data_IF_862424742909
#
_entry.id   IF_862424742909
#
_cell.length_a   1.000
_cell.length_b   1.000
_cell.length_c   1.000
_cell.angle_alpha   90.00
_cell.angle_beta   90.00
_cell.angle_gamma   90.00
#
_symmetry.space_group_name_H-M   'P 1'
#
loop_
_entity.id
_entity.type
_entity.pdbx_description
1 polymer ?
#
# COMPACT_ATOMS: atom_id res chain seq x y z
N UNK A 1 18.17 -10.36 21.50
CA UNK A 1 17.00 -11.49 20.40
C UNK A 1 16.09 -10.75 20.15
N UNK A 2 15.65 -10.83 18.66
CA UNK A 2 14.63 -9.52 18.39
C UNK A 2 13.34 -10.02 18.70
N UNK A 3 12.81 -8.90 19.20
CA UNK A 3 11.46 -8.52 19.90
C UNK A 3 10.32 -9.37 18.82
N UNK A 4 9.46 -10.64 19.63
CA UNK A 4 8.06 -11.30 19.48
C UNK A 4 7.11 -10.25 19.23
N UNK A 5 6.74 -9.55 17.98
CA UNK A 5 5.82 -8.60 18.08
C UNK A 5 4.75 -9.24 17.05
N UNK A 6 3.26 -9.57 17.89
CA UNK A 6 2.24 -10.14 17.31
C UNK A 6 0.71 -9.28 17.21
N UNK A 7 0.07 -9.60 16.58
CA UNK A 7 -1.38 -8.85 16.05
C UNK A 7 -2.27 -10.02 16.51
N UNK A 8 -3.77 -9.43 16.90
CA UNK A 8 -5.17 -9.75 17.00
C UNK A 8 -5.74 -9.10 16.59
N UNK A 9 -6.72 -9.45 15.66
CA UNK A 9 -8.05 -8.94 15.13
C UNK A 9 -8.98 -9.43 16.10
N UNK A 10 -10.06 -8.84 16.30
CA UNK A 10 -11.46 -9.40 16.96
C UNK A 10 -12.35 -8.79 16.38
N UNK A 11 -13.45 -9.48 16.45
CA UNK A 11 -14.86 -9.39 15.78
C UNK A 11 -15.47 -10.81 15.26
N UNK A 12 -16.48 -11.15 15.41
CA UNK A 12 -16.90 -11.77 14.92
C UNK A 12 -17.46 -11.75 12.91
N UNK A 13 -17.29 -10.52 12.71
CA UNK A 13 -17.36 -10.10 11.40
C UNK A 13 -16.47 -10.27 10.39
N UNK A 14 -14.96 -10.20 11.43
CA UNK A 14 -14.00 -10.82 10.67
C UNK A 14 -13.37 -12.02 10.72
N UNK A 15 -14.12 -12.70 11.61
CA UNK A 15 -13.57 -14.44 11.82
C UNK A 15 -14.46 -14.64 10.68
N UNK A 16 -15.85 -13.99 10.31
CA UNK A 16 -16.67 -15.18 9.31
C UNK A 16 -16.29 -14.38 8.00
N UNK A 17 -15.62 -13.55 7.94
CA UNK A 17 -15.22 -12.96 6.58
C UNK A 17 -15.95 -11.81 5.86
N UNK A 18 -17.05 -11.68 6.93
CA UNK A 18 -18.05 -10.25 6.70
C UNK A 18 -17.30 -9.11 6.10
N UNK A 19 -16.14 -8.73 6.49
CA UNK A 19 -15.47 -7.77 6.28
C UNK A 19 -13.71 -8.45 6.35
N UNK A 20 -13.14 -7.76 5.17
CA UNK A 20 -11.81 -8.00 4.88
C UNK A 20 -10.96 -7.25 6.33
N UNK A 21 -10.28 -8.00 6.72
CA UNK A 21 -9.04 -7.22 8.04
C UNK A 21 -8.26 -6.73 7.18
N UNK A 22 -8.25 -5.33 7.03
CA UNK A 22 -7.88 -4.54 6.21
C UNK A 22 -6.35 -3.92 7.43
N UNK A 23 -6.81 -4.12 8.89
CA UNK A 23 -6.37 -3.07 9.35
C UNK A 23 -4.98 -3.74 9.96
N UNK A 24 -5.00 -5.00 10.48
CA UNK A 24 -3.64 -5.50 10.49
C UNK A 24 -2.93 -6.41 9.53
N UNK A 25 -3.59 -5.99 8.08
CA UNK A 25 -2.77 -5.81 7.12
C UNK A 25 -1.91 -4.64 6.62
N UNK A 26 -2.35 -3.31 7.44
CA UNK A 26 -1.96 -2.03 7.57
C UNK A 26 -0.63 -2.00 8.45
N UNK A 27 -1.18 -2.74 9.71
CA UNK A 27 -0.50 -2.35 10.68
C UNK A 27 0.90 -3.37 10.74
N UNK A 28 1.03 -4.75 9.76
CA UNK A 28 2.23 -5.52 9.41
C UNK A 28 3.15 -4.61 8.17
N UNK A 29 2.48 -3.92 7.74
CA UNK A 29 2.88 -3.12 6.67
C UNK A 29 3.99 -2.09 7.40
N UNK A 30 3.21 -1.20 8.27
CA UNK A 30 3.55 -0.29 9.42
C UNK A 30 4.59 -0.57 9.80
N UNK A 31 4.72 -1.87 11.02
CA UNK A 31 5.63 -2.10 11.61
C UNK A 31 7.04 -2.24 11.08
N UNK A 32 6.71 -2.98 9.20
CA UNK A 32 7.79 -3.58 8.78
C UNK A 32 8.64 -1.98 8.30
N UNK A 33 7.67 -1.08 8.06
CA UNK A 33 8.30 -0.18 7.89
C UNK A 33 8.68 0.90 8.90
N UNK A 34 8.80 0.60 10.26
CA UNK A 34 9.80 0.67 11.52
C UNK A 34 10.86 0.07 11.72
N UNK A 35 11.11 -1.24 10.99
CA UNK A 35 11.84 -2.49 10.84
C UNK A 35 11.77 -3.71 11.65
N UNK A 36 10.27 -3.27 12.13
CA UNK A 36 9.92 -4.50 12.90
C UNK A 36 8.98 -5.50 11.81
N UNK A 37 9.88 -6.82 12.10
CA UNK A 37 8.72 -7.68 11.68
C UNK A 37 8.04 -8.53 12.45
N UNK A 38 6.33 -8.20 11.94
CA UNK A 38 5.19 -9.39 12.69
C UNK A 38 5.69 -10.65 12.71
N UNK A 39 5.72 -11.20 13.30
CA UNK A 39 5.96 -12.74 13.39
C UNK A 39 4.79 -13.27 13.26
N UNK A 40 3.33 -13.94 13.73
CA UNK A 40 2.24 -14.25 13.92
C UNK A 40 0.77 -13.04 13.98
N UNK A 41 -0.32 -13.68 13.69
CA UNK A 41 -1.28 -12.85 13.40
C UNK A 41 -2.52 -13.90 13.75
N UNK A 42 -3.05 -13.58 14.54
CA UNK A 42 -4.67 -14.34 14.70
C UNK A 42 -5.83 -13.46 15.01
N UNK A 43 -6.48 -13.94 14.65
CA UNK A 43 -8.32 -13.61 14.46
C UNK A 43 -9.13 -14.17 15.14
N UNK A 44 -9.87 -13.71 16.15
CA UNK A 44 -10.99 -14.60 17.05
C UNK A 44 -12.20 -13.31 16.88
N UNK A 45 -13.22 -14.56 17.70
CA UNK A 45 -14.53 -13.71 17.84
C UNK A 45 -14.55 -13.33 19.10
N UNK A 46 -15.64 -12.64 18.70
CA UNK A 46 -16.39 -12.29 20.35
C UNK A 46 -16.70 -12.98 21.63
N UNK A 47 -16.19 -13.50 21.57
CA UNK A 47 -16.21 -14.87 22.83
C UNK A 47 -15.38 -14.60 23.59
N UNK A 48 -15.50 -13.85 25.15
CA UNK A 48 -14.79 -13.46 26.29
C UNK A 48 -13.80 -14.69 26.63
N UNK A 49 -13.92 -15.82 26.63
CA UNK A 49 -13.28 -16.79 26.51
C UNK A 49 -12.14 -17.21 25.95
N UNK A 50 -12.27 -17.37 24.85
CA UNK A 50 -11.29 -17.52 23.70
C UNK A 50 -10.28 -16.26 23.78
N UNK A 51 -10.74 -15.29 23.93
CA UNK A 51 -9.88 -14.14 24.37
C UNK A 51 -8.63 -13.82 25.40
N UNK A 52 -9.17 -14.58 26.27
CA UNK A 52 -8.51 -15.06 27.81
C UNK A 52 -7.71 -15.96 27.91
N UNK A 53 -7.90 -17.08 26.75
CA UNK A 53 -7.19 -17.83 26.73
C UNK A 53 -6.16 -17.32 25.58
N UNK A 54 -6.33 -16.92 25.00
CA UNK A 54 -5.35 -16.43 23.42
C UNK A 54 -4.61 -15.52 24.16
N UNK A 55 -5.11 -14.35 24.97
CA UNK A 55 -4.33 -13.32 25.82
C UNK A 55 -3.29 -14.09 26.95
N UNK A 56 -3.38 -14.93 27.63
CA UNK A 56 -2.60 -15.05 28.75
C UNK A 56 -1.52 -16.70 27.71
N UNK A 57 -1.98 -17.36 26.59
CA UNK A 57 -1.05 -17.97 25.90
C UNK A 57 0.18 -17.08 25.04
N UNK A 58 -0.72 -16.17 24.57
CA UNK A 58 0.42 -15.00 24.10
C UNK A 58 1.15 -14.54 24.53
N UNK A 59 1.26 -14.01 25.58
CA UNK A 59 1.61 -13.61 26.71
C UNK A 59 2.85 -14.03 27.09
N UNK A 60 2.90 -15.11 27.25
CA UNK A 60 4.15 -16.24 27.51
C UNK A 60 5.30 -16.03 26.24
N UNK A 61 5.14 -15.52 24.80
CA UNK A 61 5.78 -15.97 23.99
C UNK A 61 6.11 -14.59 22.93
N UNK A 62 4.98 -13.53 23.29
CA UNK A 62 5.62 -12.54 22.58
C UNK A 62 5.61 -11.42 23.37
N UNK A 63 6.46 -10.23 22.91
CA UNK A 63 7.19 -8.86 23.65
C UNK A 63 5.87 -7.84 23.86
N UNK A 64 5.65 -7.73 22.31
CA UNK A 64 4.25 -6.57 22.14
C UNK A 64 3.58 -7.25 21.49
N UNK A 65 1.97 -7.81 22.21
CA UNK A 65 0.69 -8.01 21.26
C UNK A 65 -0.18 -6.79 21.07
N UNK A 66 -0.66 -6.42 19.58
CA UNK A 66 -1.74 -5.30 19.29
C UNK A 66 -2.96 -5.88 19.10
N UNK A 67 -3.87 -5.14 20.15
CA UNK A 67 -5.19 -6.14 19.50
C UNK A 67 -6.06 -5.17 19.32
N UNK A 68 -6.64 -5.12 17.76
CA UNK A 68 -7.83 -4.21 17.46
C UNK A 68 -9.09 -4.74 17.07
N UNK A 69 -10.06 -3.91 17.73
CA UNK A 69 -11.27 -4.87 18.11
C UNK A 69 -11.54 -4.58 19.45
N UNK A 70 -13.09 -4.82 19.93
CA UNK A 70 -13.67 -5.00 20.65
C UNK A 70 -13.68 -3.95 21.77
N UNK A 71 -13.51 -2.38 21.73
CA UNK A 71 -13.59 -1.51 22.66
C UNK A 71 -15.01 -0.20 22.60
N UNK A 72 -15.61 -0.61 21.75
CA UNK A 72 -16.73 -0.36 21.29
C UNK A 72 -17.75 -0.26 22.88
N UNK A 73 -19.00 0.39 22.51
CA UNK A 73 -19.95 0.12 23.84
C UNK A 73 -20.74 -0.96 23.97
N UNK A 74 -20.72 -1.75 22.56
CA UNK A 74 -21.97 -2.69 22.95
C UNK A 74 -21.77 -4.24 23.77
N UNK A 75 -22.35 -5.06 23.92
CA UNK A 75 -22.41 -6.17 24.41
C UNK A 75 -21.09 -6.85 23.88
N UNK A 76 -20.64 -7.43 22.79
CA UNK A 76 -20.13 -8.14 22.24
C UNK A 76 -18.27 -7.63 22.26
N UNK A 77 -18.14 -6.04 22.94
CA UNK A 77 -16.96 -5.39 22.84
C UNK A 77 -16.56 -6.01 24.37
N UNK A 78 -15.39 -7.53 24.06
CA UNK A 78 -15.84 -7.77 25.66
C UNK A 78 -14.18 -7.84 25.89
N UNK A 79 -13.18 -6.35 25.15
CA UNK A 79 -11.49 -6.85 25.07
C UNK A 79 -10.95 -6.74 26.62
N UNK A 80 -11.46 -5.34 27.23
CA UNK A 80 -11.28 -5.07 28.45
C UNK A 80 -11.59 -6.03 29.29
N UNK A 81 -12.53 -6.31 29.47
CA UNK A 81 -13.02 -7.55 30.30
C UNK A 81 -12.40 -8.69 30.43
N UNK A 82 -11.99 -9.16 28.99
CA UNK A 82 -11.04 -10.46 28.77
C UNK A 82 -9.70 -10.20 29.26
N UNK A 83 -9.17 -8.86 29.08
CA UNK A 83 -7.63 -8.75 29.22
C UNK A 83 -7.33 -8.48 30.73
N UNK A 84 -8.57 -7.90 31.88
CA UNK A 84 -8.83 -7.84 32.84
C UNK A 84 -8.85 -9.45 33.66
N UNK A 85 -9.72 -10.07 33.52
CA UNK A 85 -10.14 -11.55 33.29
C UNK A 85 -8.46 -12.80 33.53
N UNK A 86 -7.78 -12.26 32.23
CA UNK A 86 -6.56 -12.69 32.08
C UNK A 86 -5.49 -12.54 33.26
N UNK A 87 -5.57 -11.14 33.27
CA UNK A 87 -4.51 -10.52 34.32
C UNK A 87 -4.97 -10.86 35.75
N UNK A 88 -6.00 -11.33 36.08
CA UNK A 88 -7.13 -11.30 37.36
C UNK A 88 -7.00 -10.27 38.28
N UNK A 89 -7.25 -9.20 37.68
CA UNK A 89 -7.46 -8.24 38.02
C UNK A 89 -9.00 -7.28 37.49
N UNK A 90 -9.70 -6.57 38.31
CA UNK A 90 -11.12 -5.56 38.18
C UNK A 90 -10.94 -4.40 37.31
N UNK A 91 -11.45 -4.09 36.99
CA UNK A 91 -11.92 -2.85 35.95
C UNK A 91 -12.33 -2.01 36.72
N UNK A 92 -11.41 -1.01 36.77
CA UNK A 92 -11.46 0.40 37.02
C UNK A 92 -11.86 1.30 36.24
N UNK A 93 -12.75 2.80 36.39
CA UNK A 93 -13.57 3.72 36.00
C UNK A 93 -12.61 4.75 35.60
N UNK A 94 -11.51 4.87 34.22
CA UNK A 94 -10.88 5.90 33.97
C UNK A 94 -11.91 7.04 33.96
N UNK A 95 -11.75 7.94 35.10
CA UNK A 95 -12.46 9.33 35.55
C UNK A 95 -11.61 10.53 34.35
N UNK A 96 -10.69 10.70 33.97
CA UNK A 96 -10.22 11.69 33.51
C UNK A 96 -10.55 10.73 31.79
N UNK A 97 -10.72 10.24 31.01
CA UNK A 97 -11.38 9.90 29.89
C UNK A 97 -12.97 9.98 29.60
N UNK A 98 -13.42 9.60 30.96
CA UNK A 98 -15.39 9.86 31.38
C UNK A 98 -15.57 11.37 30.64
N UNK A 99 -14.73 12.12 31.48
CA UNK A 99 -14.96 13.40 31.26
C UNK A 99 -14.46 13.84 29.64
N UNK A 100 -13.47 13.53 29.01
CA UNK A 100 -12.96 13.72 28.12
C UNK A 100 -14.58 13.06 26.85
N UNK A 101 -14.69 12.21 27.38
CA UNK A 101 -16.32 11.39 26.53
C UNK A 101 -17.23 12.62 26.53
N UNK A 102 -17.56 12.63 27.86
CA UNK A 102 -18.70 13.71 27.67
C UNK A 102 -18.45 15.04 27.29
N UNK A 103 -17.32 15.62 27.31
CA UNK A 103 -17.04 16.93 26.84
C UNK A 103 -17.24 16.29 25.16
N UNK A 104 -16.87 15.63 24.41
CA UNK A 104 -17.07 15.05 23.22
C UNK A 104 -18.75 15.12 22.44
N UNK A 105 -19.50 14.57 23.89
CA UNK A 105 -20.77 14.58 23.44
C UNK A 105 -21.46 15.85 23.27
N UNK A 106 -21.01 16.44 24.43
CA UNK A 106 -21.62 17.78 24.61
C UNK A 106 -21.31 18.73 23.68
N UNK A 107 -20.37 18.62 22.85
CA UNK A 107 -19.55 19.80 22.01
C UNK A 107 -20.25 19.50 21.02
N UNK A 108 -20.80 18.57 20.96
CA UNK A 108 -21.99 18.09 19.66
C UNK A 108 -23.52 18.42 19.89
N UNK A 109 -23.71 18.92 21.24
CA UNK A 109 -25.33 19.01 21.39
C UNK A 109 -25.79 17.76 21.63
N UNK A 110 -25.27 16.53 22.16
CA UNK A 110 -25.89 15.51 22.72
C UNK A 110 -24.80 15.10 24.23
N UNK A 111 -26.41 14.41 24.74
CA UNK A 111 -26.15 13.50 25.97
C UNK A 111 -25.26 12.24 25.55
N UNK A 112 -24.16 12.19 26.08
CA UNK A 112 -23.58 10.86 26.50
C UNK A 112 -24.75 9.60 26.26
N UNK A 113 -24.79 8.50 26.03
CA UNK A 113 -25.58 7.16 27.01
C UNK A 113 -24.34 6.92 27.55
N UNK A 114 -25.40 5.71 28.25
CA UNK A 114 -24.91 5.07 29.73
C UNK A 114 -23.82 4.19 29.16
N UNK A 115 -24.10 3.05 28.32
CA UNK A 115 -23.34 2.19 27.62
C UNK A 115 -22.11 2.56 27.62
N UNK A 116 -22.13 3.87 26.88
CA UNK A 116 -20.39 4.30 26.46
C UNK A 116 -19.90 4.28 27.68
N UNK A 117 -19.79 4.44 28.56
CA UNK A 117 -19.14 4.45 30.42
C UNK A 117 -18.61 3.36 29.97
N UNK A 118 -18.61 2.37 29.61
CA UNK A 118 -18.17 1.06 29.14
C UNK A 118 -16.67 1.35 28.50
N UNK A 119 -16.64 2.28 27.50
CA UNK A 119 -15.49 2.65 27.18
C UNK A 119 -14.22 3.16 27.74
N UNK A 120 -14.38 3.73 28.58
CA UNK A 120 -13.98 4.63 29.89
C UNK A 120 -13.12 3.38 31.29
N UNK A 121 -14.33 2.21 31.25
CA UNK A 121 -13.72 1.05 31.93
C UNK A 121 -12.11 0.50 31.56
N UNK A 122 -11.15 0.88 32.20
CA UNK A 122 -10.10 0.16 32.26
C UNK A 122 -9.41 -1.00 33.14
N UNK A 123 -8.72 -1.94 32.91
CA UNK A 123 -7.89 -3.00 33.36
C UNK A 123 -7.02 -2.59 34.40
N UNK A 124 -7.08 -2.34 35.85
CA UNK A 124 -6.33 -1.91 37.24
C UNK A 124 -5.11 -2.10 36.70
N UNK A 125 -4.03 -1.17 36.53
CA UNK A 125 -2.84 -0.84 36.57
C UNK A 125 -2.69 -0.66 35.25
N UNK A 126 -3.71 -0.66 34.01
CA UNK A 126 -3.76 -0.54 32.61
C UNK A 126 -3.29 1.06 32.66
N UNK A 127 -2.30 1.49 31.71
CA UNK A 127 -1.92 3.07 30.83
C UNK A 127 -3.05 3.36 30.22
N UNK A 128 -3.78 4.71 30.00
CA UNK A 128 -4.25 5.06 28.84
C UNK A 128 -3.38 5.21 27.63
N UNK A 129 -4.36 5.11 26.37
CA UNK A 129 -3.56 5.09 25.19
C UNK A 129 -4.78 5.90 24.45
N UNK A 130 -4.50 7.71 24.12
CA UNK A 130 -5.18 8.48 23.57
C UNK A 130 -6.22 8.28 22.38
N UNK A 131 -7.10 8.69 22.35
CA UNK A 131 -7.31 8.38 21.25
C UNK A 131 -8.42 9.91 20.37
N UNK A 132 -7.36 10.45 20.06
CA UNK A 132 -8.11 12.33 19.49
C UNK A 132 -9.04 12.13 19.06
N UNK A 133 -9.58 11.03 17.86
CA UNK A 133 -10.36 10.93 17.05
C UNK A 133 -11.61 10.18 17.11
N UNK A 134 -11.88 9.06 18.08
CA UNK A 134 -12.58 8.34 18.52
C UNK A 134 -13.56 9.01 19.90
N UNK A 135 -14.52 7.56 20.52
CA UNK A 135 -14.73 7.93 21.90
C UNK A 135 -14.04 6.75 22.61
N UNK A 136 -14.02 5.46 21.96
CA UNK A 136 -13.22 4.44 22.73
C UNK A 136 -11.94 4.80 23.15
N UNK A 137 -11.11 5.04 24.45
CA UNK A 137 -9.94 4.50 24.54
C UNK A 137 -9.10 3.52 24.07
N UNK A 138 -7.84 3.85 24.17
CA UNK A 138 -7.43 2.27 23.97
C UNK A 138 -6.60 2.09 25.36
N UNK A 139 -6.19 1.00 25.63
CA UNK A 139 -4.95 0.89 26.83
C UNK A 139 -3.91 0.14 26.42
N UNK A 140 -2.79 0.12 27.41
CA UNK A 140 -1.85 -0.98 27.51
C UNK A 140 -1.61 -1.51 28.45
N UNK A 141 -1.39 -2.60 29.07
CA UNK A 141 -0.69 -3.45 29.80
C UNK A 141 0.19 -4.59 29.85
N UNK A 142 1.12 -4.51 30.55
CA UNK A 142 1.57 -5.54 31.13
C UNK A 142 0.93 -6.74 31.58
N UNK A 143 1.01 -7.76 30.75
CA UNK A 143 0.83 -8.91 31.02
C UNK A 143 1.63 -10.12 31.03
N UNK A 144 2.25 -11.21 32.28
CA UNK A 144 3.58 -11.79 32.05
C UNK A 144 4.91 -11.18 31.24
N UNK A 145 5.01 -11.60 30.33
CA UNK A 145 6.37 -10.72 29.63
C UNK A 145 5.80 -9.60 28.22
N UNK A 146 4.79 -10.05 27.92
CA UNK A 146 4.13 -9.12 26.68
C UNK A 146 3.64 -8.02 27.64
N UNK A 147 3.82 -6.57 26.41
CA UNK A 147 2.64 -5.58 26.92
C UNK A 147 1.91 -5.44 25.39
N UNK A 148 0.63 -5.52 26.16
CA UNK A 148 -0.47 -5.81 25.00
C UNK A 148 -1.06 -3.92 24.97
N UNK A 149 -1.23 -3.85 23.92
CA UNK A 149 -1.78 -2.56 22.95
C UNK A 149 -3.49 -2.75 22.99
N UNK A 150 -4.44 -2.27 23.15
CA UNK A 150 -5.69 -2.41 22.98
C UNK A 150 -5.55 -1.49 22.19
N UNK A 151 -6.68 -1.50 20.97
CA UNK A 151 -7.24 -0.29 20.03
C UNK A 151 -8.49 -0.68 19.81
N UNK A 152 -9.34 0.59 19.06
CA UNK A 152 -10.47 -0.06 18.45
C UNK A 152 -10.55 -0.51 16.88
N UNK A 153 -11.56 -0.86 16.65
CA UNK A 153 -11.33 -1.84 15.45
C UNK A 153 -11.61 -0.43 14.19
N UNK A 154 -12.11 0.58 14.43
CA UNK A 154 -12.06 1.32 13.42
C UNK A 154 -10.86 2.35 12.60
N UNK A 155 -10.50 2.14 11.45
CA UNK A 155 -9.37 2.14 11.02
C UNK A 155 -8.56 3.25 10.79
N UNK A 156 -9.59 4.70 11.22
CA UNK A 156 -9.02 5.92 11.70
C UNK A 156 -8.29 6.34 12.71
N UNK A 157 -9.35 5.49 13.53
CA UNK A 157 -9.24 5.48 14.92
C UNK A 157 -7.66 4.60 15.14
N UNK A 158 -7.35 3.26 15.16
CA UNK A 158 -6.10 2.83 14.83
C UNK A 158 -4.62 3.79 14.38
N UNK A 159 -5.28 4.06 13.14
CA UNK A 159 -3.88 4.61 12.42
C UNK A 159 -3.50 5.75 13.63
N UNK A 160 -4.20 6.46 13.71
CA UNK A 160 -4.14 7.79 14.81
C UNK A 160 -3.42 7.15 16.17
N UNK A 161 -3.81 6.52 16.81
CA UNK A 161 -3.24 5.47 17.98
C UNK A 161 -1.84 5.16 17.69
N UNK A 162 -1.97 4.64 16.47
CA UNK A 162 -0.22 3.85 16.36
C UNK A 162 0.38 4.92 15.83
N UNK A 163 0.41 6.20 15.32
CA UNK A 163 1.38 7.23 15.41
C UNK A 163 1.43 8.06 16.44
N UNK A 164 0.65 7.86 17.09
CA UNK A 164 0.89 9.56 17.91
C UNK A 164 1.31 9.00 19.11
N UNK A 165 0.71 7.09 19.77
CA UNK A 165 0.51 6.86 21.24
C UNK A 165 1.82 5.21 20.77
N UNK A 166 1.40 4.64 20.15
CA UNK A 166 1.90 3.26 20.31
C UNK A 166 3.42 3.11 19.54
N UNK A 167 3.66 3.61 18.86
CA UNK A 167 4.61 3.57 18.25
C UNK A 167 5.43 4.43 19.02
N UNK A 168 5.44 5.17 19.29
CA UNK A 168 6.38 6.04 20.36
C UNK A 168 6.74 5.30 21.56
N UNK A 169 5.96 4.29 22.07
CA UNK A 169 6.16 3.83 23.21
C UNK A 169 6.78 2.74 22.94
N UNK A 170 6.84 1.91 21.53
CA UNK A 170 7.20 0.29 21.12
C UNK A 170 8.69 1.01 20.84
N UNK A 171 8.96 2.70 20.03
CA UNK A 171 10.83 2.82 19.74
C UNK A 171 11.00 3.00 21.34
N UNK A 172 10.55 3.79 22.55
CA UNK A 172 11.11 3.50 24.05
C UNK A 172 11.61 2.27 24.25
N UNK A 173 10.65 1.25 24.32
CA UNK A 173 11.32 -0.23 25.04
C UNK A 173 11.81 -0.69 23.94
N UNK A 174 11.94 -1.37 22.66
CA UNK A 174 12.79 -1.70 21.79
C UNK A 174 13.62 -1.40 21.20
N UNK A 175 13.77 0.54 20.68
CA UNK A 175 14.80 0.63 20.02
C UNK A 175 14.22 1.77 19.18
N UNK A 176 14.91 2.73 19.17
CA UNK A 176 14.55 3.90 17.66
C UNK A 176 14.01 3.21 16.45
N UNK A 177 14.49 2.39 16.28
CA UNK A 177 14.06 1.78 14.69
C UNK A 177 14.30 -0.12 15.12
N UNK A 178 13.37 -0.91 14.70
CA UNK A 178 13.94 -2.38 14.78
C UNK A 178 14.74 -2.80 13.37
N UNK A 179 15.07 -3.80 13.37
CA UNK A 179 16.68 -4.09 12.65
C UNK A 179 16.26 -4.38 11.51
N UNK A 180 15.25 -4.88 11.16
CA UNK A 180 14.68 -5.39 9.40
C UNK A 180 14.91 -3.49 8.40
N UNK A 181 15.55 -3.08 7.62
CA UNK A 181 15.05 -2.61 6.65
C UNK A 181 14.57 -2.95 4.75
N UNK A 182 13.40 -2.44 4.70
CA UNK A 182 12.78 -2.74 3.05
C UNK A 182 12.72 -1.59 2.19
N UNK A 183 13.24 -2.13 1.23
CA UNK A 183 13.61 -1.54 -0.20
C UNK A 183 12.60 -1.94 -1.05
N UNK A 184 11.76 -1.16 -1.90
CA UNK A 184 10.94 -1.68 -2.79
C UNK A 184 11.20 -1.11 -4.17
N UNK A 185 11.06 -1.77 -5.17
CA UNK A 185 10.64 -1.59 -6.70
C UNK A 185 9.74 -1.44 -7.06
N UNK A 186 9.16 -1.27 -8.16
CA UNK A 186 7.63 -0.85 -8.73
C UNK A 186 7.71 -1.88 -9.75
N UNK A 187 7.86 -2.61 -10.38
CA UNK A 187 7.85 -2.73 -11.85
C UNK A 187 6.60 -2.95 -12.59
N UNK A 188 6.75 -3.28 -13.53
CA UNK A 188 5.80 -2.96 -14.53
C UNK A 188 6.03 -3.64 -16.05
N UNK A 189 5.30 -4.52 -16.41
CA UNK A 189 5.13 -5.12 -17.58
C UNK A 189 6.08 -6.68 -17.28
N UNK A 190 5.54 -7.22 -16.18
CA UNK A 190 6.00 -8.63 -15.57
C UNK A 190 4.83 -9.35 -15.45
N UNK A 191 4.57 -11.02 -15.78
CA UNK A 191 3.65 -11.48 -14.80
C UNK A 191 4.40 -11.89 -13.44
N UNK A 192 3.58 -12.77 -12.45
CA UNK A 192 4.40 -13.41 -11.20
C UNK A 192 5.12 -14.06 -11.57
N UNK A 193 5.01 -15.29 -12.71
CA UNK A 193 5.79 -16.45 -12.86
C UNK A 193 6.79 -15.96 -13.69
N UNK A 194 6.70 -14.93 -14.69
CA UNK A 194 8.31 -14.40 -15.45
C UNK A 194 8.65 -13.72 -14.42
N UNK A 195 8.70 -13.04 -13.47
CA UNK A 195 9.71 -12.58 -12.50
C UNK A 195 9.75 -13.85 -11.43
N UNK A 196 9.30 -14.89 -10.87
CA UNK A 196 9.36 -15.76 -10.12
C UNK A 196 11.13 -16.67 -11.40
N UNK A 197 10.77 -17.03 -12.29
CA UNK A 197 11.79 -17.65 -13.39
C UNK A 197 13.28 -17.03 -13.99
N UNK A 198 13.31 -15.49 -13.03
CA UNK A 198 14.18 -14.78 -13.12
C UNK A 198 14.70 -14.98 -11.89
N UNK A 199 13.98 -15.10 -11.31
CA UNK A 199 14.59 -14.56 -9.63
C UNK A 199 14.98 -15.92 -8.60
N UNK A 200 14.03 -17.20 -8.77
CA UNK A 200 14.19 -18.17 -7.87
C UNK A 200 15.09 -18.96 -8.20
N UNK A 201 16.40 -18.68 -9.37
CA UNK A 201 17.68 -19.47 -9.37
C UNK A 201 18.19 -18.63 -8.99
N UNK A 202 18.15 -17.58 -8.63
CA UNK A 202 19.05 -16.61 -7.81
C UNK A 202 19.85 -16.67 -6.51
N UNK A 203 21.36 -16.73 -5.96
CA UNK A 203 21.62 -16.84 -4.67
C UNK A 203 21.32 -15.61 -4.51
N UNK A 204 20.14 -15.32 -2.75
CA UNK A 204 20.87 -14.03 -2.49
C UNK A 204 21.49 -14.40 -1.44
N UNK A 205 22.03 -12.63 -0.86
CA UNK A 205 23.35 -12.47 0.50
C UNK A 205 22.13 -13.08 1.87
N UNK A 206 23.03 -13.69 2.51
CA UNK A 206 22.96 -13.98 4.04
C UNK A 206 21.84 -12.14 4.57
N UNK A 207 20.57 -12.82 4.95
CA UNK A 207 20.34 -11.73 5.78
C UNK A 207 19.47 -10.76 4.86
N UNK A 208 19.27 -11.28 3.73
CA UNK A 208 18.18 -10.46 2.46
C UNK A 208 17.07 -11.50 1.82
N UNK A 209 15.80 -11.09 1.87
CA UNK A 209 15.31 -11.69 1.87
C UNK A 209 13.87 -11.25 0.55
N UNK A 210 13.79 -11.93 -0.49
CA UNK A 210 12.41 -11.66 -1.31
C UNK A 210 11.28 -11.68 -0.88
N UNK A 211 10.27 -10.24 -1.49
CA UNK A 211 8.90 -10.58 -1.05
C UNK A 211 8.30 -9.87 -2.56
N UNK A 212 7.24 -10.31 -3.15
CA UNK A 212 6.55 -9.42 -3.91
C UNK A 212 5.22 -9.96 -4.20
N UNK A 213 4.60 -8.67 -4.73
CA UNK A 213 3.04 -8.87 -4.59
C UNK A 213 2.75 -8.20 -5.59
N UNK A 214 1.65 -8.92 -6.83
CA UNK A 214 0.92 -8.43 -7.61
C UNK A 214 0.39 -7.05 -7.34
N UNK A 215 -0.07 -6.11 -7.64
CA UNK A 215 -1.04 -5.03 -7.68
C UNK A 215 -1.18 -4.26 -9.07
N UNK A 216 -2.10 -4.51 -9.63
CA UNK A 216 -2.23 -4.01 -11.26
C UNK A 216 -1.92 -2.52 -11.23
N UNK A 217 -1.63 -1.54 -12.25
CA UNK A 217 -0.58 -2.56 -13.14
C UNK A 217 0.65 -3.16 -13.25
N UNK A 218 1.28 -2.73 -11.41
CA UNK A 218 2.54 -3.30 -11.52
C UNK A 218 2.76 -4.28 -10.11
N UNK A 219 3.76 -5.02 -9.70
CA UNK A 219 4.31 -5.95 -9.03
C UNK A 219 5.39 -4.99 -8.10
N UNK A 220 4.95 -4.95 -7.09
CA UNK A 220 5.61 -4.30 -6.02
C UNK A 220 6.48 -5.70 -5.43
N UNK A 221 7.98 -5.57 -6.02
CA UNK A 221 9.14 -6.14 -5.42
C UNK A 221 9.56 -5.84 -3.98
N UNK A 222 9.70 -6.09 -3.22
CA UNK A 222 10.82 -5.60 -1.34
C UNK A 222 12.08 -7.13 -1.19
N UNK A 223 13.17 -5.80 -0.96
CA UNK A 223 13.81 -6.03 -0.34
C UNK A 223 13.81 -6.36 1.29
N UNK A 224 13.40 -7.00 2.07
CA UNK A 224 14.20 -7.29 3.61
C UNK A 224 15.20 -7.90 3.27
N UNK A 225 15.79 -6.82 4.59
CA UNK A 225 17.33 -6.61 4.68
C UNK A 225 17.39 -7.28 6.17
N UNK A 226 18.28 -7.87 7.13
CA UNK A 226 18.27 -8.10 8.24
C UNK A 226 19.70 -8.43 8.36
N UNK A 227 20.39 -7.51 7.79
CA UNK A 227 22.28 -7.16 7.77
C UNK A 227 22.38 -5.88 8.03
N UNK A 228 23.49 -5.62 8.95
CA UNK A 228 24.15 -4.43 8.41
C UNK A 228 25.53 -4.49 7.37
N UNK A 229 25.31 -5.73 6.81
CA UNK A 229 26.91 -5.66 5.47
C UNK A 229 26.17 -4.54 4.22
N UNK A 230 26.48 -3.73 4.22
CA UNK A 230 26.31 -2.92 3.02
C UNK A 230 26.71 -3.16 1.92
N UNK A 231 27.56 -4.20 1.96
CA UNK A 231 28.63 -4.76 0.48
C UNK A 231 27.64 -5.55 -0.15
N UNK A 232 27.17 -6.84 0.82
CA UNK A 232 25.78 -7.53 0.67
C UNK A 232 24.54 -7.24 -0.09
N UNK A 233 24.27 -5.34 0.71
CA UNK A 233 22.67 -5.48 0.21
C UNK A 233 23.19 -4.74 -1.24
N UNK A 234 24.00 -3.83 -1.84
CA UNK A 234 24.68 -3.37 -2.63
C UNK A 234 24.44 -4.39 -3.97
N UNK A 235 24.61 -5.52 -3.59
CA UNK A 235 24.91 -6.72 -4.21
C UNK A 235 23.80 -6.92 -4.30
N UNK A 236 22.99 -7.45 -3.44
CA UNK A 236 21.29 -8.16 -3.62
C UNK A 236 20.89 -6.84 -4.98
N UNK A 237 20.55 -5.72 -4.14
CA UNK A 237 20.56 -4.76 -5.62
C UNK A 237 20.64 -4.37 -7.21
N UNK A 238 21.97 -4.61 -6.95
CA UNK A 238 22.69 -4.96 -8.39
C UNK A 238 22.15 -6.20 -9.18
N UNK A 239 21.94 -7.11 -8.20
CA UNK A 239 21.44 -8.76 -8.67
C UNK A 239 19.99 -8.38 -9.41
N UNK A 240 19.63 -8.08 -8.55
CA UNK A 240 17.97 -7.90 -8.62
C UNK A 240 17.63 -6.53 -10.07
N UNK A 241 18.32 -5.94 -10.26
CA UNK A 241 18.37 -4.76 -11.28
C UNK A 241 18.97 -5.41 -12.52
N UNK A 242 19.96 -6.23 -12.25
CA UNK A 242 20.31 -6.83 -13.47
C UNK A 242 19.41 -7.67 -14.42
N UNK A 243 18.05 -8.11 -13.55
CA UNK A 243 17.17 -9.74 -14.02
C UNK A 243 15.89 -8.65 -14.07
N UNK A 244 15.58 -7.74 -13.87
CA UNK A 244 14.50 -6.89 -13.71
C UNK A 244 14.88 -5.20 -14.03
N UNK A 245 16.05 -4.67 -14.38
CA UNK A 245 16.01 -2.79 -14.04
C UNK A 245 14.82 -2.45 -15.03
N UNK A 246 15.03 -3.25 -16.26
CA UNK A 246 14.11 -2.81 -17.45
C UNK A 246 12.75 -2.27 -17.19
N UNK A 247 12.42 -3.11 -16.09
CA UNK A 247 10.89 -2.99 -16.19
C UNK A 247 10.56 -2.49 -14.69
N UNK A 248 11.66 -1.47 -14.50
CA UNK A 248 11.04 -0.53 -12.81
C UNK A 248 11.01 0.48 -13.14
N UNK A 249 10.22 0.85 -12.53
CA UNK A 249 9.11 2.15 -12.72
C UNK A 249 9.55 3.19 -11.80
N UNK A 250 9.41 2.47 -10.38
CA UNK A 250 10.29 3.56 -9.05
C UNK A 250 10.82 3.00 -7.89
N UNK A 251 11.20 3.53 -7.02
CA UNK A 251 12.26 2.88 -5.96
C UNK A 251 11.28 3.59 -4.61
N UNK A 252 11.31 2.55 -3.48
CA UNK A 252 10.31 3.13 -2.62
C UNK A 252 8.93 3.92 -2.43
N UNK A 253 8.63 4.44 -3.13
CA UNK A 253 6.96 4.89 -3.22
C UNK A 253 7.03 5.00 -4.92
N UNK A 254 5.85 4.49 -5.22
CA UNK A 254 5.28 4.42 -6.23
C UNK A 254 4.10 6.06 -6.44
N UNK A 255 4.73 7.46 -6.69
CA UNK A 255 3.82 8.42 -6.78
C UNK A 255 4.70 9.07 -7.96
N UNK A 256 4.04 9.29 -8.91
CA UNK A 256 4.12 9.95 -9.91
C UNK A 256 4.06 11.43 -10.03
N UNK A 257 2.91 11.96 -9.27
CA UNK A 257 2.88 13.33 -8.47
C UNK A 257 4.14 14.02 -8.07
N UNK A 258 5.06 13.36 -7.35
CA UNK A 258 6.48 13.82 -6.70
C UNK A 258 7.62 13.55 -8.19
N UNK A 259 7.41 12.47 -9.03
CA UNK A 259 8.49 12.09 -9.35
C UNK A 259 8.03 12.74 -11.35
N UNK A 260 7.08 13.12 -11.71
CA UNK A 260 6.95 13.40 -13.09
C UNK A 260 5.82 14.87 -12.98
N UNK A 261 5.43 14.88 -12.23
CA UNK A 261 4.99 16.69 -11.87
C UNK A 261 5.98 17.44 -12.13
N UNK A 262 6.66 17.66 -11.06
CA UNK A 262 7.74 18.79 -11.84
C UNK A 262 7.91 18.48 -12.85
N UNK A 263 8.64 17.55 -13.99
CA UNK A 263 9.31 17.51 -14.77
C UNK A 263 7.84 17.95 -16.38
N UNK A 264 6.72 17.90 -15.81
CA UNK A 264 5.60 18.06 -16.75
C UNK A 264 4.75 19.56 -16.46
N UNK A 265 4.84 20.07 -15.01
CA UNK A 265 4.40 21.36 -14.74
C UNK A 265 4.48 22.78 -15.79
N UNK A 266 5.46 22.57 -16.67
CA UNK A 266 5.72 24.03 -17.34
C UNK A 266 5.51 23.08 -18.57
N UNK A 267 5.29 22.06 -19.35
CA UNK A 267 4.67 22.25 -20.58
C UNK A 267 3.45 21.36 -21.21
N UNK A 268 3.09 21.64 -22.51
CA UNK A 268 1.50 22.18 -22.71
C UNK A 268 1.43 19.67 -23.23
N UNK A 269 0.96 19.40 -22.16
CA UNK A 269 0.44 18.50 -22.38
C UNK A 269 -0.84 17.77 -23.12
N UNK A 270 -0.84 16.83 -23.93
CA UNK A 270 -2.29 16.62 -24.90
C UNK A 270 -2.35 15.31 -25.23
N UNK A 271 -3.42 14.58 -24.61
CA UNK A 271 -4.21 13.66 -24.22
C UNK A 271 -5.13 13.28 -25.54
N UNK A 272 -4.90 12.06 -26.13
CA UNK A 272 -5.29 11.70 -26.86
C UNK A 272 -6.20 9.93 -27.08
N UNK A 273 -7.44 9.59 -26.53
CA UNK A 273 -7.85 8.31 -25.97
C UNK A 273 -8.75 8.00 -26.65
N UNK A 274 -8.86 6.51 -27.51
CA UNK A 274 -10.32 5.86 -27.75
C UNK A 274 -9.98 4.84 -26.49
N UNK A 275 -9.37 3.49 -26.49
CA UNK A 275 -8.99 2.50 -26.15
C UNK A 275 -8.77 2.30 -24.73
N UNK A 276 -8.57 3.32 -24.48
CA UNK A 276 -8.58 3.22 -22.42
C UNK A 276 -9.48 3.83 -21.88
N UNK A 277 -10.51 4.11 -22.89
CA UNK A 277 -11.79 4.88 -22.16
C UNK A 277 -12.11 5.93 -21.09
N UNK A 278 -11.00 6.44 -20.95
CA UNK A 278 -11.03 7.78 -19.99
C UNK A 278 -9.61 7.94 -18.89
N UNK A 279 -8.84 6.28 -19.23
CA UNK A 279 -8.10 6.73 -18.13
C UNK A 279 -7.05 6.73 -18.23
N UNK A 280 -6.21 7.36 -19.66
CA UNK A 280 -5.16 7.96 -19.47
C UNK A 280 -5.40 9.58 -18.87
N UNK A 281 -6.30 10.26 -19.27
CA UNK A 281 -6.57 11.09 -19.01
C UNK A 281 -6.82 11.26 -17.27
N UNK A 282 -7.83 10.72 -16.50
CA UNK A 282 -7.63 9.95 -15.14
C UNK A 282 -6.33 10.21 -14.84
N UNK A 283 -5.67 9.10 -15.53
CA UNK A 283 -4.26 9.17 -14.71
C UNK A 283 -3.55 10.20 -14.47
N UNK A 284 -3.64 10.90 -15.87
CA UNK A 284 -2.65 12.32 -15.68
C UNK A 284 -2.64 12.85 -15.02
N UNK A 285 -4.67 13.36 -14.82
CA UNK A 285 -5.32 14.32 -13.82
C UNK A 285 -4.67 14.27 -12.60
N UNK A 286 -4.23 12.90 -11.96
CA UNK A 286 -3.93 12.86 -10.81
C UNK A 286 -1.94 13.41 -10.30
N UNK A 287 -1.57 13.36 -11.50
CA UNK A 287 -0.06 14.05 -11.38
C UNK A 287 0.13 15.56 -11.58
N UNK A 288 -0.85 16.25 -12.52
CA UNK A 288 -0.92 17.58 -13.00
C UNK A 288 -2.00 17.95 -13.03
N UNK A 289 -2.16 19.49 -12.92
CA UNK A 289 -3.59 20.03 -13.09
C UNK A 289 -4.03 21.07 -14.35
N UNK A 290 -2.68 20.86 -15.56
CA UNK A 290 -2.67 21.70 -16.79
C UNK A 290 -2.74 20.47 -18.07
N UNK A 291 -3.65 20.16 -18.84
CA UNK A 291 -3.07 19.53 -19.44
C UNK A 291 -4.99 19.81 -20.55
N UNK A 292 -4.23 19.00 -21.88
CA UNK A 292 -5.91 19.16 -22.81
C UNK A 292 -6.13 17.39 -23.19
N UNK A 293 -7.12 17.18 -22.72
CA UNK A 293 -7.80 15.56 -22.90
C UNK A 293 -9.07 15.37 -23.75
N UNK A 294 -8.82 14.78 -25.22
CA UNK A 294 -9.42 14.44 -26.06
C UNK A 294 -10.07 12.96 -25.87
N UNK A 295 -11.20 12.61 -25.81
CA UNK A 295 -11.47 11.42 -25.94
C UNK A 295 -11.98 11.48 -27.57
N UNK A 296 -11.99 10.52 -28.55
CA UNK A 296 -11.58 10.34 -29.98
C UNK A 296 -11.59 9.00 -30.18
N UNK A 297 -13.07 9.07 -31.11
CA UNK A 297 -13.53 7.84 -32.12
C UNK A 297 -12.84 7.73 -33.22
N UNK A 298 -12.57 6.53 -33.45
CA UNK A 298 -11.46 6.28 -34.98
C UNK A 298 -10.26 6.69 -34.90
N UNK A 299 -9.71 6.97 -34.04
CA UNK A 299 -8.28 6.88 -33.84
C UNK A 299 -7.30 5.47 -34.95
N UNK A 300 -6.48 6.03 -35.01
CA UNK A 300 -5.62 4.89 -35.87
C UNK A 300 -5.39 3.40 -35.25
N UNK A 301 -5.19 2.61 -35.87
CA UNK A 301 -5.17 1.15 -34.94
C UNK A 301 -4.06 0.50 -35.24
N UNK A 302 -2.39 1.02 -35.99
CA UNK A 302 -1.48 0.43 -36.24
C UNK A 302 -0.99 1.99 -35.23
N UNK A 303 0.47 1.30 -34.99
CA UNK A 303 1.88 2.46 -34.16
C UNK A 303 2.15 3.73 -35.57
N UNK A 304 2.12 2.89 -36.45
CA UNK A 304 3.04 4.04 -38.15
C UNK A 304 1.50 4.49 -38.10
N UNK A 305 0.50 4.48 -38.52
CA UNK A 305 -0.55 5.49 -38.59
C UNK A 305 -0.75 5.95 -37.43
N UNK A 306 -0.77 5.48 -35.91
CA UNK A 306 -1.29 6.35 -35.00
C UNK A 306 0.12 7.56 -34.71
N UNK A 307 1.38 7.29 -35.20
CA UNK A 307 2.26 7.90 -34.95
C UNK A 307 1.97 9.44 -35.64
N UNK A 308 1.71 8.95 -37.68
CA UNK A 308 1.37 9.81 -38.36
C UNK A 308 0.52 10.81 -38.03
N UNK A 309 -0.66 10.26 -37.97
CA UNK A 309 -1.92 10.83 -36.82
C UNK A 309 -1.28 11.73 -36.22
N UNK A 310 -0.36 11.25 -34.56
CA UNK A 310 -0.08 12.27 -33.62
C UNK A 310 0.49 13.13 -34.23
N UNK A 311 1.60 13.14 -35.29
CA UNK A 311 2.77 14.25 -35.09
C UNK A 311 1.77 15.61 -36.76
N UNK A 312 0.99 15.29 -36.44
CA UNK A 312 -0.04 16.50 -37.89
C UNK A 312 -0.49 17.17 -36.59
N UNK A 313 -0.63 16.79 -35.28
CA UNK A 313 -1.15 17.82 -34.42
C UNK A 313 -0.76 19.33 -33.88
N UNK A 314 1.03 19.21 -34.39
CA UNK A 314 1.67 19.89 -33.94
C UNK A 314 2.36 20.67 -32.52
N UNK A 315 1.62 19.02 -31.88
CA UNK A 315 1.93 19.65 -30.16
C UNK A 315 3.14 19.06 -29.99
N UNK A 316 3.90 19.83 -29.35
CA UNK A 316 5.24 19.79 -28.48
C UNK A 316 5.39 17.99 -27.59
N UNK A 317 4.06 17.91 -26.89
CA UNK A 317 4.13 16.48 -26.13
C UNK A 317 3.37 16.24 -25.82
N UNK A 318 2.96 15.12 -26.75
CA UNK A 318 1.47 14.16 -26.64
C UNK A 318 1.34 13.01 -26.58
N UNK A 319 0.79 12.22 -26.07
CA UNK A 319 0.13 10.77 -25.89
C UNK A 319 -0.75 10.74 -26.54
N UNK A 320 -1.05 9.55 -27.08
CA UNK A 320 -2.34 9.02 -27.61
C UNK A 320 -2.19 7.26 -27.53
N UNK A 321 -3.71 6.88 -27.65
CA UNK A 321 -3.86 5.74 -27.27
C UNK A 321 -4.68 5.37 -28.36
N UNK A 322 -4.60 4.44 -29.49
CA UNK A 322 -5.41 4.38 -30.51
C UNK A 322 -6.85 3.45 -30.31
N UNK A 323 -7.25 2.69 -31.74
CA UNK A 323 -8.25 1.91 -31.63
C UNK A 323 -8.10 0.72 -31.16
N UNK A 324 -8.81 -0.09 -31.15
CA UNK A 324 -8.46 -1.76 -30.69
C UNK A 324 -8.57 -2.67 -32.42
N UNK A 325 -6.90 -2.68 -32.86
CA UNK A 325 -7.12 -3.04 -34.35
C UNK A 325 -6.86 -4.87 -34.06
N UNK A 326 -6.46 -5.51 -35.37
CA UNK A 326 -6.24 -6.78 -35.18
C UNK A 326 -4.44 -7.59 -34.87
N UNK A 327 -4.00 -6.84 -34.47
CA UNK A 327 -2.48 -6.73 -34.36
C UNK A 327 -2.34 -6.36 -33.10
N UNK A 328 -3.24 -5.48 -32.21
CA UNK A 328 -3.38 -5.12 -30.64
C UNK A 328 -3.92 -3.68 -30.61
N UNK A 329 -3.19 -2.80 -29.88
CA UNK A 329 -3.95 -1.01 -29.49
C UNK A 329 -2.14 -0.61 -29.82
N UNK A 330 -2.34 0.33 -30.60
CA UNK A 330 -1.17 1.45 -30.81
C UNK A 330 -1.64 2.80 -29.18
N UNK A 331 0.33 2.67 -29.31
CA UNK A 331 0.37 3.80 -28.01
C UNK A 331 1.37 4.67 -28.79
N UNK A 332 1.46 5.96 -28.66
CA UNK A 332 2.04 6.68 -28.94
C UNK A 332 2.19 7.46 -27.95
N UNK A 333 3.76 8.14 -28.25
CA UNK A 333 4.44 9.44 -27.22
C UNK A 333 5.02 10.10 -28.69
N UNK A 334 4.50 11.16 -28.66
CA UNK A 334 5.10 12.33 -29.81
C UNK A 334 5.76 13.89 -29.14
N UNK A 335 7.65 13.75 -28.85
CA UNK A 335 7.99 14.53 -28.70
C UNK A 335 9.06 15.86 -29.83
N UNK A 336 9.58 16.39 -28.52
CA UNK A 336 10.92 17.30 -29.58
C UNK A 336 11.52 17.09 -30.47
N UNK A 337 12.11 15.26 -30.31
CA UNK A 337 13.03 14.70 -30.74
C UNK A 337 12.57 13.79 -32.00
N UNK A 338 11.40 12.71 -31.42
CA UNK A 338 10.65 11.80 -32.48
C UNK A 338 9.27 11.93 -31.91
N UNK A 339 8.50 11.04 -32.75
CA UNK A 339 7.49 10.08 -32.96
C UNK A 339 7.61 8.94 -32.24
N UNK A 340 7.32 8.43 -31.07
CA UNK A 340 7.75 7.02 -30.69
C UNK A 340 6.18 6.18 -30.57
N UNK A 341 6.03 4.86 -31.47
CA UNK A 341 4.54 4.30 -31.38
C UNK A 341 4.92 2.71 -31.66
N UNK A 342 4.50 1.93 -30.71
CA UNK A 342 4.22 0.41 -30.25
C UNK A 342 2.76 -0.27 -30.36
N UNK A 343 2.55 -1.19 -30.98
CA UNK A 343 1.31 -1.82 -30.71
C UNK A 343 1.51 -3.23 -30.39
N UNK A 344 0.71 -3.10 -29.23
CA UNK A 344 0.57 -3.89 -27.66
C UNK A 344 -0.61 -5.21 -27.59
N UNK A 345 0.04 -6.09 -27.44
CA UNK A 345 -1.14 -7.41 -27.82
C UNK A 345 -1.92 -7.08 -26.29
N UNK A 346 -2.94 -7.23 -25.92
CA UNK A 346 -3.70 -7.18 -25.21
C UNK A 346 -4.66 -8.68 -24.60
N UNK A 347 -4.08 -9.60 -23.90
CA UNK A 347 -5.03 -10.61 -23.76
C UNK A 347 -5.88 -11.12 -22.11
N UNK A 348 -5.74 -9.66 -21.41
CA UNK A 348 -6.53 -9.65 -20.37
C UNK A 348 -8.10 -10.01 -20.46
N UNK A 349 -9.11 -10.34 -19.88
CA UNK A 349 -10.26 -10.54 -20.46
C UNK A 349 -11.08 -9.88 -19.75
N UNK A 350 -10.74 -8.38 -18.89
CA UNK A 350 -10.85 -8.00 -18.31
C UNK A 350 -10.87 -6.67 -18.75
N UNK A 351 -11.62 -5.87 -19.09
CA UNK A 351 -11.86 -4.87 -19.69
C UNK A 351 -11.24 -3.50 -19.13
N UNK A 352 -11.50 -3.37 -17.60
CA UNK A 352 -10.85 -2.58 -17.20
C UNK A 352 -9.29 -2.80 -16.69
N UNK A 353 -8.82 -3.86 -16.36
CA UNK A 353 -7.69 -4.39 -16.22
C UNK A 353 -7.02 -3.92 -17.66
N UNK A 354 -7.51 -4.15 -18.59
CA UNK A 354 -6.58 -3.40 -20.10
C UNK A 354 -6.78 -2.36 -19.98
N UNK A 355 -7.78 -1.38 -19.83
CA UNK A 355 -7.92 0.34 -19.70
C UNK A 355 -6.61 0.58 -18.71
N UNK A 356 -6.28 0.16 -17.42
CA UNK A 356 -5.48 0.42 -16.75
C UNK A 356 -4.24 0.24 -17.23
N UNK A 357 -3.95 -0.78 -17.64
CA UNK A 357 -2.43 -1.24 -18.00
C UNK A 357 -2.04 -0.38 -19.56
N UNK A 358 -3.31 -0.29 -20.66
CA UNK A 358 -2.46 0.56 -21.84
C UNK A 358 -2.46 2.14 -21.17
N UNK A 359 -3.06 2.71 -20.13
CA UNK A 359 -2.73 3.51 -19.77
C UNK A 359 -1.50 3.94 -18.94
N UNK A 360 -1.44 3.05 -18.04
CA UNK A 360 0.13 2.69 -17.54
C UNK A 360 1.24 2.57 -17.97
N UNK A 361 1.32 2.01 -19.36
CA UNK A 361 1.92 1.63 -20.52
C UNK A 361 2.34 2.86 -21.52
N UNK A 362 1.26 3.75 -21.83
CA UNK A 362 1.58 4.98 -22.17
C UNK A 362 2.39 6.13 -21.33
N UNK A 363 2.15 6.06 -20.04
CA UNK A 363 2.99 6.74 -19.00
C UNK A 363 4.10 6.67 -18.85
N UNK A 364 4.40 5.38 -18.93
CA UNK A 364 6.14 4.54 -18.66
C UNK A 364 6.38 5.06 -19.99
N UNK A 365 6.16 4.92 -21.28
CA UNK A 365 7.01 5.89 -22.18
C UNK A 365 6.84 7.24 -21.81
N UNK A 366 6.47 8.02 -21.68
CA UNK A 366 6.47 9.29 -21.29
C UNK A 366 7.02 9.66 -20.20
N UNK A 367 7.25 8.09 -19.34
CA UNK A 367 8.20 8.42 -17.59
C UNK A 367 9.94 8.28 -18.62
N UNK A 368 9.80 7.39 -19.47
CA UNK A 368 11.28 6.70 -19.84
C UNK A 368 11.90 7.93 -20.49
N UNK A 369 10.63 8.73 -20.89
CA UNK A 369 11.61 9.61 -21.69
C UNK A 369 12.11 10.98 -21.31
N UNK A 370 11.08 11.71 -20.20
CA UNK A 370 12.06 12.30 -19.23
C UNK A 370 12.81 11.72 -18.49
N UNK A 371 12.96 10.68 -18.11
CA UNK A 371 14.10 10.09 -17.31
C UNK A 371 15.30 9.72 -18.13
N UNK A 372 14.93 9.96 -19.98
CA UNK A 372 16.59 9.74 -20.41
C UNK A 372 16.51 8.29 -20.64
N UNK A 373 15.72 7.09 -20.62
CA UNK A 373 15.87 6.23 -20.73
C UNK A 373 14.86 5.39 -22.42
N UNK A 374 15.19 4.51 -22.41
CA UNK A 374 14.91 4.06 -23.71
C UNK A 374 13.15 3.89 -23.94
N UNK A 375 12.93 4.88 -24.81
CA UNK A 375 11.39 4.97 -24.57
C UNK A 375 10.15 3.67 -24.85
N UNK A 376 10.37 3.02 -25.77
CA UNK A 376 9.58 2.27 -26.09
C UNK A 376 10.64 0.39 -25.89
N UNK A 377 10.09 -0.38 -24.55
CA UNK A 377 10.53 -1.76 -24.13
C UNK A 377 9.35 -2.53 -24.65
N UNK A 378 9.88 -3.89 -24.26
CA UNK A 378 9.08 -5.28 -24.31
C UNK A 378 8.54 -5.62 -23.11
N UNK A 379 7.20 -5.43 -23.02
CA UNK A 379 6.55 -5.93 -21.62
C UNK A 379 6.17 -7.27 -22.21
N UNK A 380 6.54 -8.39 -21.11
CA UNK A 380 6.47 -9.88 -21.32
C UNK A 380 4.68 -9.80 -20.78
N UNK A 381 3.75 -9.27 -19.93
CA UNK A 381 2.33 -9.56 -20.32
C UNK A 381 1.32 -8.76 -21.45
N UNK A 382 2.58 -7.52 -22.27
CA UNK A 382 1.78 -6.67 -23.63
C UNK A 382 2.58 -7.20 -24.51
N UNK A 383 3.02 -8.54 -25.00
CA UNK A 383 3.90 -8.28 -26.46
C UNK A 383 3.75 -7.36 -27.23
N UNK A 384 4.43 -6.78 -27.77
CA UNK A 384 4.29 -5.66 -28.71
C UNK A 384 4.37 -6.54 -30.09
N UNK A 385 3.83 -5.99 -30.99
CA UNK A 385 3.46 -6.76 -32.25
C UNK A 385 4.17 -5.80 -33.49
N UNK A 386 3.80 -4.75 -33.31
CA UNK A 386 4.78 -3.30 -33.96
C UNK A 386 5.29 -2.24 -33.40
N UNK A 387 6.63 -1.49 -33.84
CA UNK A 387 7.27 -0.44 -33.60
C UNK A 387 7.57 0.28 -34.64
N UNK A 388 7.52 1.47 -34.34
CA UNK A 388 7.16 2.63 -35.30
C UNK A 388 8.49 4.01 -34.38
N UNK A 389 8.99 4.53 -35.20
CA UNK A 389 9.93 5.68 -34.78
C UNK A 389 9.91 6.48 -35.73
N UNK A 390 9.90 7.79 -36.27
CA UNK A 390 9.82 8.72 -36.70
C UNK A 390 10.72 10.63 -36.34
N UNK A 391 11.37 10.51 -37.10
CA UNK A 391 11.84 12.21 -36.21
C UNK A 391 10.87 13.11 -36.73
N UNK A 392 10.63 14.23 -35.92
CA UNK A 392 9.82 15.83 -36.35
C UNK A 392 10.25 15.94 -37.33
N UNK A 393 9.20 16.35 -37.98
CA UNK A 393 9.19 17.30 -39.48
C UNK A 393 9.67 18.37 -39.86
#
# INVERSE_FOLDING_TARGET
MEPVIELVSTGDEVLTGLITDTNTGWLSQLLLEQGWQVRRRFTVGDRKADLVELFEQRSHQADIIIVNGGLGPTSDDVCAEAMANAAGVPLELNQHWLDIMQQKYASRNRTMPTSNQKQAMLPQGAELVDNSTGTACGFAIRHNRATFFFTPGVPSELKVMMNDEILPRMRAKLGQNGRSQVRRFFLFGLSESGLSDRLDNLTWPAGIALGYRANLPTIEMKLIIDTEDNEAIERAEAQLLAEVGTHLVARNEMNFTKTLGPALADKEVILFEEASGGRLTDTISTIISDFEGHYIAGLPDSAEDLARWLQKSARPLSLAIGAKGPQGIPIALNTHQACYAQTLQMHFRDSLAQRRLLAFAALDMLRRYLEEETVMVDYDIMPCSERFTTAVL
#
